data_IF_745221140914
#
_entry.id   IF_745221140914
#
_cell.length_a   1.000
_cell.length_b   1.000
_cell.length_c   1.000
_cell.angle_alpha   90.00
_cell.angle_beta   90.00
_cell.angle_gamma   90.00
#
_symmetry.space_group_name_H-M   'P 1'
#
loop_
_entity.id
_entity.type
_entity.pdbx_description
1 polymer ?
#
# COMPACT_ATOMS: atom_id res chain seq x y z
N UNK A 1 3.98 -19.78 8.11
CA UNK A 1 3.16 -19.04 7.06
C UNK A 1 3.66 -19.58 5.98
N UNK A 2 3.52 -20.26 5.15
CA UNK A 2 4.48 -21.21 3.88
C UNK A 2 4.41 -20.14 2.86
N UNK A 3 5.87 -20.85 2.39
CA UNK A 3 6.78 -20.17 1.10
C UNK A 3 5.05 -20.15 -0.24
N UNK A 4 4.36 -21.43 -0.10
CA UNK A 4 3.19 -21.08 -1.14
C UNK A 4 2.13 -20.56 -1.31
N UNK A 5 1.91 -19.12 -0.25
CA UNK A 5 1.23 -18.45 0.03
C UNK A 5 1.56 -17.21 -0.63
N UNK A 6 2.99 -17.17 -0.38
CA UNK A 6 3.93 -15.85 -0.93
C UNK A 6 3.64 -15.90 -2.61
N UNK A 7 4.13 -17.19 -3.14
CA UNK A 7 3.72 -18.08 -4.35
C UNK A 7 2.84 -17.45 -4.81
N UNK A 8 1.62 -17.93 -4.16
CA UNK A 8 0.34 -17.62 -4.71
C UNK A 8 -0.11 -16.13 -4.96
N UNK A 9 0.21 -15.59 -3.86
CA UNK A 9 0.54 -13.90 -4.00
C UNK A 9 1.07 -13.20 -5.20
N UNK A 10 2.44 -13.62 -5.31
CA UNK A 10 3.00 -13.39 -6.49
C UNK A 10 2.14 -14.27 -7.95
N UNK A 11 1.75 -15.25 -7.89
CA UNK A 11 1.13 -15.43 -9.15
C UNK A 11 -0.20 -15.02 -9.54
N UNK A 12 -1.05 -14.60 -8.29
CA UNK A 12 -2.11 -13.88 -8.17
C UNK A 12 -1.98 -12.41 -9.35
N UNK A 13 -0.93 -11.52 -8.78
CA UNK A 13 -0.60 -10.23 -9.37
C UNK A 13 0.61 -10.37 -10.96
N UNK A 14 1.11 -11.96 -10.99
CA UNK A 14 1.56 -11.93 -12.22
C UNK A 14 0.44 -12.30 -13.18
N UNK A 15 -0.63 -12.58 -12.72
CA UNK A 15 -2.13 -13.15 -13.65
C UNK A 15 -2.64 -11.96 -14.03
N UNK A 16 -2.44 -11.11 -13.25
CA UNK A 16 -3.19 -9.02 -13.89
C UNK A 16 -2.15 -8.70 -14.88
N UNK A 17 -0.62 -9.13 -14.49
CA UNK A 17 0.51 -8.83 -15.90
C UNK A 17 0.05 -9.67 -16.77
N UNK A 18 0.16 -10.92 -16.93
CA UNK A 18 0.01 -12.13 -17.99
C UNK A 18 -1.67 -11.73 -18.87
N UNK A 19 -2.14 -11.45 -17.85
CA UNK A 19 -3.28 -11.32 -18.29
C UNK A 19 -3.65 -10.09 -19.47
N UNK A 20 -2.75 -8.78 -18.99
CA UNK A 20 -1.99 -7.86 -20.04
C UNK A 20 -1.18 -8.44 -21.14
N UNK A 21 0.00 -9.61 -20.90
CA UNK A 21 0.82 -9.52 -21.68
C UNK A 21 0.10 -10.91 -22.75
N UNK A 22 -0.78 -11.76 -21.76
CA UNK A 22 -1.61 -12.86 -22.76
C UNK A 22 -2.58 -12.30 -23.80
N UNK A 23 -3.60 -10.65 -23.63
CA UNK A 23 -4.00 -9.68 -24.30
C UNK A 23 -2.90 -9.75 -25.63
N UNK A 24 -1.51 -8.99 -25.38
CA UNK A 24 -0.17 -9.04 -26.09
C UNK A 24 -0.06 -10.10 -27.13
N UNK A 25 0.02 -11.24 -26.32
CA UNK A 25 0.82 -12.82 -26.86
C UNK A 25 -0.40 -13.43 -27.76
N UNK A 26 -1.67 -12.83 -27.30
CA UNK A 26 -2.94 -13.82 -28.10
C UNK A 26 -3.90 -12.81 -28.58
N UNK A 27 -3.43 -11.50 -29.01
CA UNK A 27 -4.05 -10.72 -30.15
C UNK A 27 -3.69 -10.91 -31.38
N UNK A 28 -4.99 -11.60 -32.33
CA UNK A 28 -4.74 -11.86 -33.35
C UNK A 28 -5.10 -10.80 -34.00
N UNK A 29 -5.47 -9.43 -34.06
CA UNK A 29 -5.24 -8.63 -34.62
C UNK A 29 -4.51 -6.89 -34.48
N UNK A 30 -4.00 -6.07 -35.16
CA UNK A 30 -3.51 -5.13 -35.05
C UNK A 30 -3.97 -4.12 -33.87
N UNK A 31 -4.98 -4.05 -33.85
CA UNK A 31 -6.14 -3.24 -32.86
C UNK A 31 -6.22 -3.41 -31.24
N UNK A 32 -5.72 -4.94 -31.00
CA UNK A 32 -5.58 -5.02 -29.65
C UNK A 32 -4.06 -4.80 -29.21
N UNK A 33 -3.28 -4.99 -29.49
CA UNK A 33 -1.44 -4.52 -29.87
C UNK A 33 -2.13 -2.64 -29.64
N UNK A 34 -2.64 -2.15 -30.54
CA UNK A 34 -2.63 -0.75 -30.06
C UNK A 34 -3.61 0.22 -29.21
N UNK A 35 -4.36 -0.95 -28.21
CA UNK A 35 -5.28 -0.64 -27.45
C UNK A 35 -4.12 -1.19 -26.54
N UNK A 36 -3.29 -2.23 -26.35
CA UNK A 36 -2.40 -2.41 -25.02
C UNK A 36 -1.14 -1.46 -24.84
N UNK A 37 -0.58 -0.90 -26.13
CA UNK A 37 0.07 -0.24 -26.32
C UNK A 37 -0.59 1.29 -25.92
N UNK A 38 -1.59 1.93 -26.09
CA UNK A 38 -2.31 2.85 -25.42
C UNK A 38 -2.39 2.76 -24.13
N UNK A 39 -3.21 1.98 -23.59
CA UNK A 39 -2.82 1.40 -21.92
C UNK A 39 -1.65 1.68 -20.95
N UNK A 40 -0.74 0.76 -21.69
CA UNK A 40 0.27 1.08 -21.39
C UNK A 40 0.80 2.25 -21.08
N UNK A 41 1.34 3.15 -21.80
CA UNK A 41 1.25 4.33 -22.47
C UNK A 41 0.55 5.34 -21.43
N UNK A 42 -0.74 5.02 -21.26
CA UNK A 42 -1.80 5.58 -20.19
C UNK A 42 -1.18 5.28 -18.76
N UNK A 43 -1.03 4.12 -18.64
CA UNK A 43 -0.35 3.67 -17.18
C UNK A 43 1.19 4.03 -17.15
N UNK A 44 2.24 4.59 -18.28
CA UNK A 44 3.04 4.96 -18.04
C UNK A 44 3.23 6.59 -17.26
N UNK A 45 2.69 7.51 -17.92
CA UNK A 45 2.00 8.72 -17.75
C UNK A 45 1.41 8.70 -16.69
N UNK A 46 0.51 7.66 -15.86
CA UNK A 46 -0.42 8.06 -14.67
C UNK A 46 0.47 7.26 -13.91
N UNK A 47 1.33 6.98 -14.11
CA UNK A 47 2.11 5.82 -13.00
C UNK A 47 3.65 5.43 -13.02
N UNK A 48 4.68 6.84 -13.35
CA UNK A 48 5.89 6.47 -13.56
C UNK A 48 6.56 5.60 -12.75
N UNK A 49 6.06 5.80 -11.06
CA UNK A 49 6.35 5.39 -9.85
C UNK A 49 6.43 3.27 -10.19
N UNK A 50 5.34 2.96 -10.83
CA UNK A 50 4.66 1.79 -10.57
C UNK A 50 5.62 1.51 -12.03
N UNK A 51 5.78 1.64 -12.69
CA UNK A 51 6.49 1.35 -13.85
C UNK A 51 8.32 1.06 -13.73
N UNK A 52 8.42 2.03 -12.83
CA UNK A 52 10.06 2.22 -12.20
C UNK A 52 10.29 0.75 -11.69
N UNK A 53 8.97 0.18 -10.35
CA UNK A 53 8.90 -0.35 -9.63
C UNK A 53 9.13 -1.75 -10.37
N UNK A 54 7.69 -1.76 -11.15
CA UNK A 54 8.12 -2.99 -12.26
C UNK A 54 9.04 -3.26 -12.79
N UNK A 55 9.78 -2.25 -13.42
CA UNK A 55 11.19 -2.44 -14.13
C UNK A 55 12.28 -2.91 -13.39
N UNK A 56 12.56 -2.50 -11.79
CA UNK A 56 13.25 -2.78 -11.11
C UNK A 56 13.03 -4.33 -10.41
N UNK A 57 11.54 -4.71 -10.17
CA UNK A 57 11.18 -5.93 -10.11
C UNK A 57 11.66 -7.32 -11.26
N UNK A 58 11.29 -6.72 -12.23
CA UNK A 58 11.87 -6.93 -13.57
C UNK A 58 13.35 -7.90 -13.34
N UNK A 59 13.66 -6.37 -13.76
CA UNK A 59 15.62 -6.43 -13.37
C UNK A 59 15.91 -7.41 -12.18
N UNK A 60 14.91 -7.48 -11.08
CA UNK A 60 15.59 -8.37 -10.07
C UNK A 60 15.42 -10.15 -10.61
N UNK A 61 14.30 -10.40 -11.01
CA UNK A 61 13.89 -11.60 -11.27
C UNK A 61 15.18 -12.02 -12.61
N UNK A 62 15.14 -11.30 -13.25
CA UNK A 62 15.94 -11.35 -14.52
C UNK A 62 17.55 -11.81 -14.42
N UNK A 63 17.82 -10.90 -13.09
CA UNK A 63 19.06 -11.18 -12.49
C UNK A 63 19.18 -12.33 -11.56
N UNK A 64 18.04 -12.53 -10.58
CA UNK A 64 18.39 -13.99 -10.11
C UNK A 64 18.21 -15.18 -11.16
N UNK A 65 17.35 -15.47 -12.08
CA UNK A 65 17.34 -16.42 -13.13
C UNK A 65 18.18 -16.17 -13.95
N UNK A 66 19.27 -15.54 -13.93
CA UNK A 66 20.58 -15.25 -14.99
C UNK A 66 21.58 -16.00 -13.88
N UNK A 67 21.26 -16.48 -12.54
CA UNK A 67 22.08 -16.80 -11.96
C UNK A 67 21.93 -17.80 -11.49
N UNK A 68 20.60 -18.07 -11.46
CA UNK A 68 20.13 -19.61 -11.04
C UNK A 68 20.09 -20.09 -12.11
N UNK A 69 20.37 -20.02 -13.40
CA UNK A 69 20.55 -21.12 -14.87
C UNK A 69 21.93 -20.73 -14.83
N UNK A 70 23.23 -19.94 -14.67
CA UNK A 70 24.58 -19.92 -14.75
C UNK A 70 24.28 -19.38 -16.22
N UNK A 71 23.58 -18.24 -16.35
CA UNK A 71 23.47 -17.47 -18.08
C UNK A 71 24.06 -16.32 -17.72
N UNK A 72 24.27 -15.50 -18.48
CA UNK A 72 24.37 -14.25 -18.44
C UNK A 72 23.25 -13.82 -19.24
N UNK A 73 23.02 -12.49 -19.35
CA UNK A 73 22.05 -11.76 -20.63
C UNK A 73 22.22 -11.93 -22.06
N UNK A 74 23.50 -12.58 -22.24
CA UNK A 74 24.06 -12.79 -23.30
C UNK A 74 23.68 -14.07 -23.86
N UNK A 75 23.62 -15.05 -22.99
CA UNK A 75 23.14 -16.70 -23.57
C UNK A 75 24.51 -17.58 -23.24
N UNK A 76 25.52 -17.14 -22.79
CA UNK A 76 26.34 -17.81 -22.57
C UNK A 76 26.90 -18.78 -21.09
N UNK A 77 27.09 -19.56 -21.15
CA UNK A 77 26.90 -20.85 -19.71
C UNK A 77 28.24 -19.96 -18.75
N UNK A 78 28.37 -18.96 -18.05
CA UNK A 78 29.55 -19.29 -16.91
C UNK A 78 29.62 -20.36 -15.94
N UNK A 79 30.27 -21.21 -16.22
CA UNK A 79 30.77 -22.06 -15.32
C UNK A 79 32.42 -22.35 -14.49
N UNK A 80 33.07 -22.13 -13.35
CA UNK A 80 31.66 -22.42 -12.43
C UNK A 80 31.37 -20.79 -11.57
N UNK A 81 30.47 -20.69 -11.10
CA UNK A 81 30.00 -19.34 -10.29
C UNK A 81 30.95 -19.27 -9.78
N UNK A 82 31.30 -17.61 -9.52
CA UNK A 82 32.36 -17.31 -8.02
C UNK A 82 31.48 -17.55 -7.00
N UNK A 83 32.38 -17.93 -6.01
CA UNK A 83 32.20 -18.01 -4.95
C UNK A 83 31.56 -17.12 -3.94
N UNK A 84 31.88 -15.59 -4.55
CA UNK A 84 32.36 -14.37 -3.88
C UNK A 84 30.80 -13.36 -4.64
N UNK A 85 29.56 -14.33 -5.31
CA UNK A 85 28.62 -13.08 -5.54
C UNK A 85 28.16 -12.84 -4.14
N UNK A 86 27.42 -11.50 -3.86
CA UNK A 86 27.18 -10.94 -2.78
C UNK A 86 25.83 -11.49 -2.87
N UNK A 87 25.00 -11.57 -1.64
CA UNK A 87 23.99 -11.63 -1.45
C UNK A 87 22.98 -10.67 -2.11
N UNK A 88 21.98 -10.81 -2.66
CA UNK A 88 20.88 -9.72 -3.60
C UNK A 88 20.88 -8.73 -2.19
N UNK A 89 20.78 -7.78 -2.08
CA UNK A 89 20.38 -6.59 -0.73
C UNK A 89 18.99 -6.99 -0.74
N UNK A 90 18.72 -6.69 0.23
CA UNK A 90 17.19 -7.13 0.59
C UNK A 90 16.22 -5.41 0.32
N UNK A 91 15.38 -6.00 -1.24
CA UNK A 91 14.59 -4.76 -1.51
C UNK A 91 14.24 -3.82 -0.96
N UNK A 92 14.59 -2.78 -1.18
CA UNK A 92 14.47 -1.37 -0.77
C UNK A 92 13.15 -0.94 -1.17
N UNK A 93 12.37 -1.15 -0.40
CA UNK A 93 11.22 -0.20 -0.96
C UNK A 93 11.32 1.65 -0.97
N UNK A 94 11.32 1.83 -2.43
CA UNK A 94 11.45 3.43 -2.96
C UNK A 94 10.85 3.95 -1.85
N UNK A 95 12.00 5.23 -1.01
CA UNK A 95 11.36 6.13 -0.22
C UNK A 95 10.61 7.01 -0.72
N UNK A 96 9.84 7.33 -1.48
CA UNK A 96 8.73 8.16 -1.67
C UNK A 96 7.93 8.60 -0.29
N UNK A 97 8.36 9.64 0.31
CA UNK A 97 7.95 10.08 1.05
C UNK A 97 6.51 10.34 0.90
N UNK A 98 5.76 10.13 1.99
CA UNK A 98 4.11 10.68 2.04
C UNK A 98 4.13 11.95 1.94
N UNK A 99 3.19 13.16 0.92
CA UNK A 99 2.97 14.10 0.88
C UNK A 99 2.53 14.98 2.50
N UNK A 100 3.66 15.82 3.42
CA UNK A 100 3.84 16.12 4.79
C UNK A 100 2.72 15.96 5.51
N UNK A 101 1.68 17.04 4.75
CA UNK A 101 0.03 16.65 5.90
C UNK A 101 -0.42 15.40 5.50
N UNK A 102 -0.40 14.00 4.50
CA UNK A 102 -0.32 13.13 5.11
C UNK A 102 -0.04 12.29 5.95
N UNK A 103 1.18 12.50 5.70
CA UNK A 103 2.22 11.95 6.83
C UNK A 103 2.05 12.39 8.31
N UNK A 104 2.12 13.78 8.43
CA UNK A 104 1.53 14.33 9.83
C UNK A 104 -0.20 13.41 9.75
N UNK A 105 -0.93 13.45 9.78
CA UNK A 105 -2.12 12.68 9.34
C UNK A 105 -2.41 11.32 10.29
N UNK A 106 -1.33 10.61 9.16
CA UNK A 106 -1.08 9.67 9.43
C UNK A 106 -0.67 9.04 10.94
N UNK A 107 0.75 9.85 11.16
CA UNK A 107 1.53 9.27 12.40
C UNK A 107 1.79 10.58 13.46
N UNK A 108 1.40 11.31 13.41
CA UNK A 108 1.22 12.33 14.70
C UNK A 108 -0.45 12.94 14.91
N UNK A 109 -1.41 12.35 13.54
CA UNK A 109 -3.03 13.23 14.40
C UNK A 109 -2.08 14.88 13.79
N UNK A 110 -3.71 15.33 13.74
CA UNK A 110 -3.88 16.58 14.12
C UNK A 110 -4.89 16.95 14.71
N UNK A 111 -5.10 18.36 15.79
CA UNK A 111 -5.85 18.92 16.30
C UNK A 111 -7.28 19.52 15.35
N UNK A 112 -8.31 19.97 15.28
CA UNK A 112 -9.02 21.09 15.09
C UNK A 112 -10.10 21.11 16.34
N UNK A 113 -9.70 22.47 16.74
CA UNK A 113 -10.70 22.50 18.30
C UNK A 113 -10.52 21.62 19.06
N UNK A 114 -11.03 20.82 19.55
CA UNK A 114 -11.75 19.81 20.71
C UNK A 114 -11.10 18.30 20.04
N UNK A 115 -11.52 18.19 18.81
CA UNK A 115 -10.98 17.27 17.88
C UNK A 115 -9.67 16.76 17.43
N UNK A 116 -9.76 15.44 18.15
CA UNK A 116 -7.87 14.80 17.69
C UNK A 116 -8.52 13.55 16.27
N UNK A 117 -8.31 14.41 15.24
CA UNK A 117 -8.16 13.79 13.81
C UNK A 117 -6.96 12.89 13.26
N UNK A 118 -7.01 12.04 12.89
CA UNK A 118 -5.71 11.23 12.06
C UNK A 118 -4.91 10.41 13.15
N UNK A 119 -3.63 10.01 13.61
CA UNK A 119 -3.41 9.05 14.17
C UNK A 119 -4.27 7.71 14.16
N UNK A 120 -3.33 7.19 12.31
CA UNK A 120 -3.77 5.69 12.27
C UNK A 120 -2.28 4.52 12.12
N UNK A 121 -1.26 5.25 12.52
CA UNK A 121 -0.31 4.30 12.97
C UNK A 121 0.34 4.88 14.14
N UNK A 122 1.00 3.98 14.88
CA UNK A 122 2.89 4.64 15.80
C UNK A 122 3.33 3.01 16.15
N UNK A 123 4.20 3.30 15.54
CA UNK A 123 5.64 2.28 16.04
C UNK A 123 5.70 1.51 17.22
N UNK A 124 5.72 0.37 17.48
CA UNK A 124 5.88 -0.12 19.18
C UNK A 124 5.38 0.66 20.14
N UNK A 125 4.23 0.94 19.83
CA UNK A 125 3.14 1.63 21.13
C UNK A 125 3.98 2.72 21.73
N UNK A 126 5.04 3.50 20.76
CA UNK A 126 5.12 4.46 21.49
C UNK A 126 4.57 5.57 20.47
N UNK A 127 3.16 6.39 21.06
CA UNK A 127 2.55 7.23 20.97
C UNK A 127 3.36 9.13 20.95
N UNK A 128 3.15 9.84 20.23
CA UNK A 128 3.73 11.26 20.16
C UNK A 128 3.35 12.01 21.62
N UNK A 129 4.42 12.43 21.92
CA UNK A 129 4.17 13.56 23.34
C UNK A 129 2.56 13.62 23.76
N UNK A 130 2.22 13.30 25.45
CA UNK A 130 0.95 13.65 25.66
C UNK A 130 -0.42 12.89 25.38
N UNK A 131 -0.29 11.85 24.25
CA UNK A 131 -1.11 10.93 23.53
C UNK A 131 -1.20 9.58 24.88
N UNK A 132 -2.08 9.15 24.86
CA UNK A 132 -1.98 7.52 25.49
C UNK A 132 -3.11 6.63 24.96
N UNK A 133 -2.35 5.47 24.96
CA UNK A 133 -3.46 4.38 24.47
C UNK A 133 -4.80 3.80 25.13
N UNK A 134 -5.75 4.18 24.94
CA UNK A 134 -7.28 3.35 25.73
C UNK A 134 -7.68 2.32 25.00
N UNK A 135 -7.95 1.39 25.24
CA UNK A 135 -9.15 0.54 24.94
C UNK A 135 -8.74 -0.02 23.72
N UNK A 136 -7.34 -0.93 23.44
CA UNK A 136 -7.39 -1.18 22.57
C UNK A 136 -7.87 -2.87 22.31
N UNK A 137 -8.54 -3.01 20.70
CA UNK A 137 -8.71 -4.67 20.66
C UNK A 137 -7.49 -5.19 20.13
N UNK A 138 -7.84 -7.03 20.58
CA UNK A 138 -6.86 -7.38 19.57
C UNK A 138 -6.91 -7.20 18.29
N UNK A 139 -5.32 -7.84 17.84
CA UNK A 139 -5.36 -7.40 16.61
C UNK A 139 -6.53 -8.11 15.81
N UNK A 140 -6.94 -7.70 14.36
CA UNK A 140 -7.36 -9.19 13.48
C UNK A 140 -6.66 -9.89 13.03
N UNK A 141 -6.76 -10.61 11.53
CA UNK A 141 -6.00 -11.52 11.28
C UNK A 141 -4.57 -10.57 10.09
N UNK A 142 -4.51 -9.32 9.92
CA UNK A 142 -3.81 -9.13 9.41
C UNK A 142 -2.94 -7.94 10.31
N UNK A 143 -3.41 -7.90 11.33
CA UNK A 143 -2.45 -6.98 12.66
C UNK A 143 -2.97 -5.94 12.85
N UNK A 144 -4.32 -5.28 11.68
CA UNK A 144 -5.01 -4.19 11.86
C UNK A 144 -5.68 -4.50 13.32
N UNK A 145 -5.58 -3.12 14.40
CA UNK A 145 -6.34 -3.30 15.60
C UNK A 145 -7.38 -1.90 15.46
N UNK A 146 -8.45 -1.69 16.90
CA UNK A 146 -8.90 -0.65 16.90
C UNK A 146 -8.91 -0.23 18.24
N UNK A 147 -8.30 1.26 18.70
CA UNK A 147 -8.35 1.87 19.92
C UNK A 147 -8.64 3.37 20.28
N UNK A 148 -8.94 3.87 21.10
CA UNK A 148 -9.54 5.29 21.33
C UNK A 148 -7.69 5.99 22.24
N UNK A 149 -8.04 7.25 22.17
CA UNK A 149 -6.95 7.61 22.07
C UNK A 149 -7.58 8.83 23.27
N UNK A 150 -6.67 8.85 24.17
CA UNK A 150 -6.73 10.38 24.92
C UNK A 150 -5.47 11.11 25.06
N UNK A 151 -5.55 12.37 25.07
CA UNK A 151 -4.60 13.57 25.26
C UNK A 151 -5.06 14.40 26.83
N UNK A 152 -3.87 14.46 27.55
CA UNK A 152 -4.11 15.21 28.80
C UNK A 152 -3.42 16.99 27.74
N UNK A 153 -4.13 17.65 28.14
CA UNK A 153 -3.46 19.16 27.91
C UNK A 153 -2.76 19.72 29.00
N UNK A 154 -1.80 20.53 28.96
CA UNK A 154 -0.98 21.44 29.96
C UNK A 154 -2.15 21.89 31.20
N UNK A 155 -3.64 22.04 30.57
CA UNK A 155 -4.58 22.61 31.39
C UNK A 155 -4.87 21.63 32.09
N UNK A 156 -4.44 20.52 32.08
CA UNK A 156 -5.55 19.20 32.89
C UNK A 156 -6.79 18.99 32.19
N UNK A 157 -7.23 19.49 30.82
CA UNK A 157 -8.20 18.96 30.41
C UNK A 157 -7.97 17.76 29.72
N UNK A 158 -8.71 16.60 29.25
CA UNK A 158 -8.80 15.26 28.76
C UNK A 158 -9.57 14.98 27.86
N UNK A 159 -8.61 15.00 26.55
CA UNK A 159 -9.42 15.01 24.82
C UNK A 159 -9.19 13.93 24.52
N UNK A 160 -10.45 13.05 24.14
CA UNK A 160 -10.84 11.44 23.56
C UNK A 160 -10.83 11.95 22.43
N UNK A 161 -9.95 11.11 21.53
CA UNK A 161 -10.74 10.66 20.18
C UNK A 161 -11.54 9.22 20.34
N UNK A 162 -12.37 9.73 19.33
CA UNK A 162 -13.53 8.39 18.83
C UNK A 162 -12.77 7.10 18.09
N UNK A 163 -12.37 5.86 19.19
CA UNK A 163 -12.04 4.84 18.57
C UNK A 163 -11.87 5.08 16.96
N UNK A 164 -10.83 4.82 16.85
CA UNK A 164 -10.26 4.63 15.20
C UNK A 164 -9.37 3.54 15.03
N UNK A 165 -9.26 2.80 13.71
CA UNK A 165 -8.52 1.71 12.90
C UNK A 165 -6.69 2.16 13.25
N UNK A 166 -6.25 1.59 13.06
CA UNK A 166 -4.24 1.69 13.48
C UNK A 166 -3.91 0.03 12.31
N UNK A 167 -3.04 1.11 11.73
CA UNK A 167 -2.32 -0.02 10.80
C UNK A 167 -1.13 -0.97 11.59
N UNK A 168 -0.68 -2.24 11.30
CA UNK A 168 -0.11 -3.34 11.88
C UNK A 168 0.93 -2.49 12.45
N UNK A 169 1.00 -2.79 13.81
CA UNK A 169 2.09 -1.99 14.49
C UNK A 169 3.46 -2.12 14.09
N UNK A 170 3.76 -3.72 13.79
CA UNK A 170 5.57 -4.33 13.57
C UNK A 170 5.38 -3.43 11.99
N UNK A 171 4.74 -2.68 11.55
CA UNK A 171 4.87 -1.93 10.24
C UNK A 171 5.49 -1.01 10.23
N UNK A 172 6.67 -0.25 9.55
CA UNK A 172 7.35 0.89 9.51
C UNK A 172 6.68 1.97 8.88
N UNK A 173 6.90 3.27 9.19
CA UNK A 173 6.52 4.27 8.45
C UNK A 173 6.35 4.11 7.17
N UNK A 174 7.81 3.84 6.61
CA UNK A 174 7.98 3.54 4.94
C UNK A 174 7.32 2.91 4.59
N UNK A 175 6.90 1.19 5.58
CA UNK A 175 5.62 0.23 5.01
C UNK A 175 4.69 0.40 4.58
N UNK A 176 4.04 1.28 5.57
CA UNK A 176 2.99 2.32 5.67
C UNK A 176 2.41 3.50 4.43
N UNK A 177 3.62 3.65 4.30
CA UNK A 177 3.02 4.74 2.94
C UNK A 177 3.11 3.79 2.15
N UNK A 178 4.18 3.08 1.71
CA UNK A 178 4.26 2.13 0.69
C UNK A 178 2.52 1.28 0.28
N UNK A 179 2.12 0.25 1.56
CA UNK A 179 0.68 0.06 1.13
C UNK A 179 0.29 1.07 0.80
N UNK A 180 -0.12 2.07 1.22
CA UNK A 180 -1.11 3.02 1.27
C UNK A 180 -0.86 3.42 -0.84
N UNK A 181 0.13 3.81 -0.78
CA UNK A 181 0.71 3.80 -2.39
C UNK A 181 -0.19 2.55 -3.32
N UNK A 182 0.20 1.52 -2.79
CA UNK A 182 -0.08 0.20 -3.53
C UNK A 182 -1.73 -0.27 -3.70
N UNK A 183 -2.13 0.10 -2.35
CA UNK A 183 -3.63 0.17 -2.23
C UNK A 183 -4.17 0.87 -3.39
N UNK A 184 -3.79 2.40 -3.07
CA UNK A 184 -4.45 3.57 -4.00
C UNK A 184 -4.13 3.58 -5.62
N UNK A 185 -2.94 2.73 -6.04
CA UNK A 185 -2.49 2.26 -7.13
C UNK A 185 -3.78 1.33 -7.58
N UNK A 186 -3.85 0.42 -7.16
CA UNK A 186 -5.18 -0.88 -7.31
C UNK A 186 -6.65 -0.52 -6.67
N UNK A 187 -6.78 0.69 -6.36
CA UNK A 187 -7.95 1.29 -5.85
C UNK A 187 -9.59 1.11 -6.60
N UNK A 188 -10.57 0.66 -5.98
CA UNK A 188 -11.88 0.52 -6.45
C UNK A 188 -12.93 1.56 -5.61
N UNK A 189 -14.07 1.91 -6.19
CA UNK A 189 -15.33 2.64 -5.49
C UNK A 189 -15.29 1.64 -4.23
N UNK A 190 -15.64 1.82 -3.08
CA UNK A 190 -16.31 1.11 -2.08
C UNK A 190 -17.89 1.07 -2.66
N UNK A 191 -18.36 -0.27 -2.26
CA UNK A 191 -19.90 -0.36 -2.74
C UNK A 191 -21.10 -0.23 -2.13
N UNK A 192 -20.24 0.72 -0.57
CA UNK A 192 -21.54 1.39 -0.14
C UNK A 192 -20.70 1.98 1.03
N UNK A 193 -20.68 3.29 0.35
CA UNK A 193 -19.96 4.78 1.31
C UNK A 193 -21.31 5.10 2.51
N UNK A 194 -21.52 4.99 3.14
CA UNK A 194 -22.23 5.70 4.84
C UNK A 194 -20.62 6.41 5.00
N UNK A 195 -21.27 7.49 4.44
CA UNK A 195 -20.35 8.75 4.92
C UNK A 195 -19.63 9.38 3.34
N UNK A 196 -20.10 9.89 2.11
CA UNK A 196 -19.97 10.26 1.24
C UNK A 196 -20.73 11.74 1.54
N UNK A 197 -19.28 12.73 2.48
CA UNK A 197 -19.39 14.25 2.18
C UNK A 197 -19.73 14.39 1.01
N UNK A 198 -20.81 15.53 0.76
CA UNK A 198 -20.71 15.96 -0.24
C UNK A 198 -19.41 16.64 -0.73
N UNK A 199 -18.91 16.63 -1.85
CA UNK A 199 -17.57 16.81 -2.34
C UNK A 199 -16.33 15.91 -2.55
N UNK A 200 -16.40 14.83 -1.34
CA UNK A 200 -15.11 13.88 -0.96
C UNK A 200 -15.88 13.04 -1.52
N UNK A 201 -14.71 12.07 -2.53
CA UNK A 201 -15.07 10.90 -2.96
C UNK A 201 -14.24 9.71 -2.23
N UNK A 202 -14.70 8.46 -2.01
CA UNK A 202 -14.05 7.60 -1.01
C UNK A 202 -13.10 6.93 -2.04
N UNK A 203 -12.29 6.10 -1.65
CA UNK A 203 -11.50 5.18 -2.09
C UNK A 203 -11.17 3.72 -1.27
N UNK A 204 -11.16 2.66 -1.84
CA UNK A 204 -10.83 1.59 -1.70
C UNK A 204 -9.48 0.90 -2.09
N UNK A 205 -9.02 0.19 -1.16
CA UNK A 205 -7.95 -0.27 -2.31
C UNK A 205 -6.87 -1.64 -1.07
N UNK A 206 -6.33 -2.97 -1.62
CA UNK A 206 -5.43 -3.61 -0.20
C UNK A 206 -4.43 -3.96 -0.49
N UNK A 207 -3.27 -4.11 0.72
CA UNK A 207 -2.01 -4.26 0.71
C UNK A 207 -1.29 -5.49 1.70
N UNK A 208 -1.27 -6.25 1.30
CA UNK A 208 -0.88 -7.91 1.91
C UNK A 208 -2.14 -8.19 2.95
N UNK A 209 -3.26 -8.02 2.28
CA UNK A 209 -4.64 -8.62 2.96
C UNK A 209 -5.20 -7.31 3.84
N UNK A 210 -4.33 -6.49 3.94
CA UNK A 210 -5.13 -5.33 5.02
C UNK A 210 -5.74 -4.49 3.50
N UNK A 211 -7.01 -4.27 4.13
CA UNK A 211 -7.79 -3.32 2.97
C UNK A 211 -7.64 -2.03 3.50
N UNK A 212 -7.35 -0.76 2.84
CA UNK A 212 -7.45 0.44 3.34
C UNK A 212 -8.19 1.11 2.38
N UNK A 213 -9.00 2.00 3.22
CA UNK A 213 -9.74 3.06 2.84
C UNK A 213 -9.18 4.72 3.41
N UNK A 214 -9.67 5.46 2.10
CA UNK A 214 -9.64 6.76 2.37
C UNK A 214 -10.37 7.86 1.54
N UNK A 215 -10.52 9.27 1.87
CA UNK A 215 -10.56 10.36 0.95
C UNK A 215 -9.70 10.90 -0.05
N UNK A 216 -10.07 10.95 -1.24
CA UNK A 216 -8.83 12.08 -1.55
C UNK A 216 -9.58 13.70 -1.38
N UNK A 217 -8.97 14.56 -1.58
CA UNK A 217 -8.79 16.05 -1.77
C UNK A 217 -10.52 16.70 -2.01
N UNK A 218 -11.00 17.76 -1.37
CA UNK A 218 -12.47 17.81 -2.16
C UNK A 218 -12.71 18.26 -3.23
N UNK A 219 -13.30 17.81 -3.90
CA UNK A 219 -13.77 18.30 -5.30
C UNK A 219 -13.01 17.23 -6.44
N UNK A 220 -12.38 16.14 -5.76
CA UNK A 220 -11.60 15.61 -6.96
C UNK A 220 -12.21 14.04 -6.84
N UNK A 221 -12.55 13.25 -7.85
CA UNK A 221 -13.11 11.78 -8.10
C UNK A 221 -11.79 11.03 -8.01
N UNK A 222 -12.38 10.54 -7.31
CA UNK A 222 -11.32 9.28 -6.39
C UNK A 222 -10.42 8.41 -7.67
N UNK A 223 -11.35 7.92 -8.86
CA UNK A 223 -10.76 7.57 -9.95
C UNK A 223 -9.81 7.86 -10.84
N UNK A 224 -9.95 9.25 -10.94
CA UNK A 224 -9.41 9.82 -11.73
C UNK A 224 -7.73 10.79 -10.69
N UNK A 225 -8.04 10.60 -9.78
CA UNK A 225 -6.91 11.20 -8.76
C UNK A 225 -5.99 10.93 -8.99
N UNK A 226 -4.79 11.31 -8.74
CA UNK A 226 -3.33 10.90 -8.40
C UNK A 226 -2.82 10.84 -7.05
N UNK A 227 -1.50 10.02 -6.78
CA UNK A 227 -1.51 9.50 -5.07
C UNK A 227 -1.09 11.40 -4.21
N UNK A 228 -0.83 12.12 -5.37
CA UNK A 228 -0.86 13.13 -4.31
C UNK A 228 -2.62 13.59 -3.95
N UNK A 229 -3.01 13.87 -4.55
CA UNK A 229 -4.17 14.45 -3.94
C UNK A 229 -4.99 13.41 -3.21
N UNK A 230 -4.47 12.01 -2.42
CA UNK A 230 -5.01 11.27 -1.36
C UNK A 230 -5.01 12.08 -0.25
N UNK A 231 -6.36 12.28 0.34
CA UNK A 231 -6.78 13.31 1.46
C UNK A 231 -6.25 12.58 2.97
N UNK A 232 -7.02 11.32 2.97
CA UNK A 232 -6.44 10.40 4.06
C UNK A 232 -6.69 8.50 3.92
N UNK A 233 -5.97 8.36 4.99
CA UNK A 233 -6.00 6.80 4.64
C UNK A 233 -6.20 6.32 6.26
N UNK A 234 -6.56 4.88 6.58
CA UNK A 234 -6.77 4.42 7.45
C UNK A 234 -6.83 2.59 6.84
N UNK A 235 -6.51 2.06 7.93
CA UNK A 235 -6.80 0.37 7.31
C UNK A 235 -7.82 -0.04 7.90
N UNK A 236 -8.74 -0.75 7.12
CA UNK A 236 -10.22 -1.15 8.12
C UNK A 236 -10.14 -2.40 8.65
N UNK A 237 -10.62 -2.26 9.88
CA UNK A 237 -10.65 -3.52 11.38
C UNK A 237 -11.40 -4.65 10.36
N UNK A 238 -11.26 -5.82 10.34
CA UNK A 238 -12.16 -7.11 10.32
C UNK A 238 -11.96 -7.39 11.45
N UNK A 239 -13.35 -7.52 12.08
CA UNK A 239 -13.81 -8.06 12.78
C UNK A 239 -13.71 -10.03 12.52
N UNK A 240 -13.04 -11.09 12.96
CA UNK A 240 -12.86 -12.23 13.18
C UNK A 240 -13.98 -12.64 13.18
N UNK A 241 -14.88 -13.05 12.21
CA UNK A 241 -16.39 -13.69 11.76
C UNK A 241 -15.92 -14.90 12.82
N UNK A 242 -16.69 -15.01 13.78
CA UNK A 242 -17.03 -16.20 14.58
C UNK A 242 -17.63 -16.66 13.37
N UNK A 243 -16.51 -17.44 12.67
CA UNK A 243 -17.85 -18.67 11.78
C UNK A 243 -18.62 -19.70 12.73
N UNK A 244 -19.79 -19.61 12.26
CA UNK A 244 -20.61 -20.83 13.47
C UNK A 244 -20.42 -22.08 13.27
#
# INVERSE_FOLDING_TARGET
MQVEQLIQHVNDRTDEITAILVVVGQGTSRNDFELAITRFGQLQTRMPDLVACCEQARQHVATWLAKALGMTLTGRPVYPLPEDVPTPEPFSIPKYPLREWLDTHLFSGHRRGRRLSGLHHFPDETLPDGLRLEDRTPNDKNGVFRAKIRQELPSGEVVRKTRSTFFPAHWSRAEVAHAIRSAFTARHRPEAGRNETPGQTQWEGCYRGVRIQGFVLPGIDAMTATFEDVGTAWPVYETREERP
#
